data_IF_492234756790
#
_entry.id   IF_492234756790
#
_cell.length_a   1.000
_cell.length_b   1.000
_cell.length_c   1.000
_cell.angle_alpha   90.00
_cell.angle_beta   90.00
_cell.angle_gamma   90.00
#
_symmetry.space_group_name_H-M   'P 1'
#
loop_
_entity.id
_entity.type
_entity.pdbx_description
1 polymer ?
#
# COMPACT_ATOMS: atom_id res chain seq x y z
N UNK A 1 24.33 -17.93 18.85
CA UNK A 1 23.45 -17.58 19.55
C UNK A 1 22.18 -17.11 19.50
N UNK A 2 21.14 -17.68 20.16
CA UNK A 2 19.53 -17.86 19.68
C UNK A 2 18.92 -17.00 20.48
N UNK A 3 19.40 -16.53 21.77
CA UNK A 3 18.74 -16.20 22.75
C UNK A 3 18.04 -14.76 22.66
N UNK A 4 17.55 -13.93 21.48
CA UNK A 4 17.04 -12.50 21.52
C UNK A 4 15.60 -13.12 20.74
N UNK A 5 16.14 -13.36 19.32
CA UNK A 5 15.12 -13.93 18.56
C UNK A 5 14.18 -15.02 18.97
N UNK A 6 14.37 -15.79 19.77
CA UNK A 6 13.43 -16.69 20.63
C UNK A 6 12.32 -16.09 22.03
N UNK A 7 12.85 -14.81 21.87
CA UNK A 7 12.06 -14.20 22.68
C UNK A 7 10.98 -13.45 22.13
N UNK A 8 10.74 -13.25 20.70
CA UNK A 8 10.07 -12.21 20.54
C UNK A 8 8.74 -12.69 20.11
N UNK A 9 7.87 -11.93 19.62
CA UNK A 9 6.21 -12.16 19.69
C UNK A 9 6.14 -13.38 18.33
N UNK A 10 5.09 -13.70 18.14
CA UNK A 10 4.85 -14.27 16.73
C UNK A 10 4.06 -12.94 15.80
N UNK A 11 4.58 -13.20 14.55
CA UNK A 11 4.34 -12.43 13.36
C UNK A 11 2.46 -12.69 13.44
N UNK A 12 1.98 -11.67 13.25
CA UNK A 12 0.39 -11.55 13.16
C UNK A 12 0.09 -11.33 11.87
N UNK A 13 -0.76 -11.72 10.87
CA UNK A 13 -1.30 -11.35 10.34
C UNK A 13 -3.01 -11.61 9.75
N UNK A 14 -3.55 -11.02 8.85
CA UNK A 14 -4.67 -11.04 8.26
C UNK A 14 -4.57 -11.06 6.65
N UNK A 15 -4.57 -12.41 6.00
CA UNK A 15 -4.66 -12.64 5.07
C UNK A 15 -5.92 -12.64 3.94
N UNK A 16 -5.55 -11.66 3.17
CA UNK A 16 -6.83 -11.99 2.29
C UNK A 16 -6.47 -10.49 0.75
N UNK A 17 -7.29 -10.21 0.12
CA UNK A 17 -7.43 -9.50 -1.00
C UNK A 17 -6.54 -7.70 -0.35
N UNK A 18 -7.45 -7.57 0.50
CA UNK A 18 -6.85 -6.31 1.65
C UNK A 18 -6.21 -7.25 2.87
N UNK A 19 -5.64 -6.66 3.18
CA UNK A 19 -4.16 -7.58 4.45
C UNK A 19 -3.52 -6.84 4.68
N UNK A 20 -2.97 -7.79 6.17
CA UNK A 20 -2.02 -6.97 7.03
C UNK A 20 -1.08 -7.89 7.55
N UNK A 21 0.10 -7.82 7.75
CA UNK A 21 1.01 -8.33 8.78
C UNK A 21 2.03 -7.30 9.16
N UNK A 22 1.69 -8.09 11.02
CA UNK A 22 2.81 -7.57 11.72
C UNK A 22 3.73 -8.30 12.27
N UNK A 23 4.98 -7.45 11.82
CA UNK A 23 6.43 -8.45 12.17
C UNK A 23 7.01 -7.86 13.42
N UNK A 24 7.47 -8.22 14.77
CA UNK A 24 7.53 -7.99 15.72
C UNK A 24 9.33 -7.86 15.33
N UNK A 25 10.33 -6.84 15.81
CA UNK A 25 11.59 -6.24 15.55
C UNK A 25 12.10 -6.09 16.82
N UNK A 26 13.40 -5.93 16.87
CA UNK A 26 14.17 -5.95 18.26
C UNK A 26 13.91 -4.39 18.28
N UNK A 27 13.83 -4.67 20.07
CA UNK A 27 14.00 -3.70 21.02
C UNK A 27 12.41 -3.04 21.06
N UNK A 28 11.34 -4.34 21.21
CA UNK A 28 10.15 -3.91 21.01
C UNK A 28 9.27 -3.44 20.20
N UNK A 29 9.77 -2.98 18.94
CA UNK A 29 9.22 -2.08 18.04
C UNK A 29 8.40 -3.31 17.44
N UNK A 30 7.15 -3.26 16.40
CA UNK A 30 6.54 -4.07 15.65
C UNK A 30 6.30 -3.28 13.93
N UNK A 31 7.00 -3.81 12.76
CA UNK A 31 6.50 -3.30 11.66
C UNK A 31 5.23 -3.62 10.59
N UNK A 32 4.52 -3.16 10.29
CA UNK A 32 3.62 -3.18 9.77
C UNK A 32 3.65 -2.88 8.32
N UNK A 33 3.25 -4.23 7.43
CA UNK A 33 2.86 -4.13 5.83
C UNK A 33 0.97 -3.90 6.07
N UNK A 34 1.19 -3.61 5.06
CA UNK A 34 -0.11 -3.71 4.38
C UNK A 34 -0.47 -3.51 2.77
N UNK A 35 -2.00 -4.45 2.55
CA UNK A 35 -1.75 -4.24 1.12
C UNK A 35 -3.30 -4.59 0.37
N UNK A 36 -3.30 -3.98 -0.61
CA UNK A 36 -4.85 -3.70 -0.83
C UNK A 36 -4.94 -3.98 -2.54
N UNK A 37 -6.26 -4.19 -3.29
CA UNK A 37 -6.82 -3.52 -4.28
C UNK A 37 -7.61 -2.43 -4.41
N UNK A 38 -8.00 -1.53 -5.16
CA UNK A 38 -8.10 -0.43 -5.48
C UNK A 38 -9.24 -0.74 -7.00
N UNK A 39 -10.12 -0.83 -6.95
CA UNK A 39 -11.09 -0.74 -8.44
C UNK A 39 -11.89 0.44 -8.66
N UNK A 40 -12.57 0.93 -9.49
CA UNK A 40 -13.54 1.59 -9.95
C UNK A 40 -13.41 3.06 -10.24
N UNK A 41 -12.31 3.49 -10.03
CA UNK A 41 -11.99 4.99 -10.53
C UNK A 41 -10.74 5.37 -10.38
N UNK A 42 -10.34 6.33 -11.17
CA UNK A 42 -8.84 7.01 -11.66
C UNK A 42 -8.22 7.75 -10.22
N UNK A 43 -8.95 8.01 -9.23
CA UNK A 43 -8.82 8.96 -8.28
C UNK A 43 -9.20 7.94 -6.71
N UNK A 44 -8.23 7.18 -6.08
CA UNK A 44 -8.61 6.65 -4.59
C UNK A 44 -8.14 7.71 -3.15
N UNK A 45 -9.21 7.50 -2.27
CA UNK A 45 -9.21 7.88 -1.36
C UNK A 45 -9.34 6.61 0.00
N UNK A 46 -8.40 5.99 0.61
CA UNK A 46 -8.71 4.28 0.43
C UNK A 46 -8.19 4.54 2.26
N UNK A 47 -8.98 3.69 2.85
CA UNK A 47 -8.51 3.20 4.78
C UNK A 47 -7.61 2.03 4.55
N UNK A 48 -6.85 1.98 5.44
CA UNK A 48 -5.52 0.83 5.45
C UNK A 48 -6.56 -0.02 6.51
N UNK A 49 -6.21 -1.56 5.93
CA UNK A 49 -6.68 -2.63 6.85
C UNK A 49 -7.31 -2.36 8.58
N UNK A 50 -6.07 -1.56 8.91
CA UNK A 50 -5.69 -1.33 10.01
C UNK A 50 -5.02 0.24 9.96
N UNK A 51 -5.22 0.47 11.83
CA UNK A 51 -4.33 1.94 11.92
C UNK A 51 -2.82 1.54 11.98
N UNK A 52 -1.65 2.38 11.11
CA UNK A 52 -0.40 2.33 11.72
C UNK A 52 -0.18 3.08 13.09
N UNK A 53 0.06 2.30 14.26
CA UNK A 53 0.12 2.54 15.49
C UNK A 53 1.19 3.70 15.82
N UNK A 54 1.94 4.50 14.79
CA UNK A 54 2.56 5.60 15.37
C UNK A 54 2.66 6.17 13.80
N UNK A 55 2.78 5.93 12.73
CA UNK A 55 2.92 6.31 11.19
C UNK A 55 3.06 5.38 10.09
N UNK A 56 2.92 5.74 9.15
CA UNK A 56 3.07 5.08 7.70
C UNK A 56 4.65 5.91 7.44
N UNK A 57 5.60 5.06 6.49
CA UNK A 57 6.87 5.22 6.45
C UNK A 57 6.84 5.33 5.13
N UNK A 58 6.42 4.27 3.94
CA UNK A 58 6.81 3.91 2.93
C UNK A 58 4.94 3.74 1.97
N UNK A 59 4.63 3.88 1.13
CA UNK A 59 3.43 3.22 0.26
C UNK A 59 4.08 3.53 -0.98
N UNK A 60 3.64 2.15 -1.96
CA UNK A 60 3.44 2.22 -3.44
C UNK A 60 2.53 1.65 -3.94
N UNK A 61 1.92 2.47 -5.04
CA UNK A 61 0.98 1.89 -6.01
C UNK A 61 1.37 1.90 -7.20
N UNK A 62 0.79 0.67 -7.78
CA UNK A 62 0.92 0.07 -9.02
C UNK A 62 -0.63 -0.12 -9.80
N UNK A 63 -0.76 0.76 -10.89
CA UNK A 63 -2.09 0.23 -11.50
C UNK A 63 -2.15 -1.07 -12.34
N UNK A 64 -3.06 -1.70 -12.03
CA UNK A 64 -2.86 -3.22 -12.90
C UNK A 64 -2.76 -3.17 -14.16
N UNK A 65 -2.05 -4.33 -14.95
CA UNK A 65 -1.68 -3.93 -16.38
C UNK A 65 -2.60 -5.25 -16.98
N UNK A 66 -3.78 -6.11 -17.20
CA UNK A 66 -4.66 -6.34 -17.57
C UNK A 66 -5.96 -5.82 -17.66
N UNK A 67 -6.91 -5.26 -17.33
CA UNK A 67 -7.66 -3.94 -17.81
C UNK A 67 -7.62 -2.86 -18.80
N UNK A 68 -7.66 -3.51 -20.05
CA UNK A 68 -7.49 -2.85 -21.28
C UNK A 68 -8.17 -1.42 -21.56
N UNK A 69 -7.30 -0.62 -21.24
CA UNK A 69 -8.01 0.96 -21.44
C UNK A 69 -7.02 1.61 -22.63
N UNK A 70 -6.49 0.73 -23.91
CA UNK A 70 -5.73 1.44 -24.82
C UNK A 70 -4.39 1.74 -24.50
N UNK A 71 -3.79 1.70 -23.10
CA UNK A 71 -2.75 1.83 -22.17
C UNK A 71 -1.58 0.86 -22.60
N UNK A 72 -0.68 1.24 -23.66
CA UNK A 72 0.85 -0.07 -23.62
C UNK A 72 1.77 0.03 -22.34
N UNK A 73 1.47 1.43 -21.47
CA UNK A 73 2.11 1.13 -20.34
C UNK A 73 2.18 1.57 -19.15
N UNK A 74 1.83 1.56 -18.41
CA UNK A 74 1.34 1.01 -16.53
C UNK A 74 2.61 1.79 -15.83
N UNK A 75 2.63 2.57 -15.77
CA UNK A 75 3.39 3.03 -14.35
C UNK A 75 3.18 3.22 -13.16
N UNK A 76 4.16 3.47 -12.16
CA UNK A 76 3.62 4.13 -10.75
C UNK A 76 2.69 4.38 -10.73
N UNK A 77 1.38 4.55 -9.80
CA UNK A 77 0.54 5.44 -9.57
C UNK A 77 1.09 6.21 -8.43
N UNK A 78 0.52 7.94 -8.68
CA UNK A 78 1.39 8.79 -7.43
C UNK A 78 0.26 8.27 -6.41
N UNK A 79 0.64 7.95 -5.23
CA UNK A 79 0.67 7.55 -3.68
C UNK A 79 0.80 8.26 -2.69
N UNK A 80 0.47 8.78 -1.64
CA UNK A 80 1.25 8.92 -0.39
C UNK A 80 0.34 8.64 0.81
N UNK A 81 0.71 8.45 1.87
CA UNK A 81 0.27 8.13 3.17
C UNK A 81 -0.36 9.76 3.42
N UNK A 82 -1.98 9.77 4.30
CA UNK A 82 -2.24 10.98 4.38
C UNK A 82 -2.34 11.52 6.37
N UNK A 83 -2.56 9.93 6.67
CA UNK A 83 -2.74 9.91 8.29
C UNK A 83 -2.21 7.91 8.38
N UNK A 84 -2.58 8.01 9.69
CA UNK A 84 -1.86 6.11 10.57
C UNK A 84 -3.39 6.02 9.94
N UNK A 85 -4.62 6.02 9.58
CA UNK A 85 -5.86 4.87 9.23
C UNK A 85 -5.55 4.92 7.36
N UNK A 86 -5.16 6.73 6.66
CA UNK A 86 -5.61 6.64 5.47
C UNK A 86 -4.23 6.89 4.44
N UNK A 87 -4.92 6.46 2.81
CA UNK A 87 -3.66 7.24 1.80
C UNK A 87 -4.85 7.61 0.80
N UNK A 88 -4.15 7.90 0.11
CA UNK A 88 -4.21 8.27 -1.30
C UNK A 88 -3.52 7.88 -2.50
N UNK A 89 -4.44 7.59 -3.84
CA UNK A 89 -3.77 6.84 -4.82
C UNK A 89 -4.22 7.74 -5.96
N UNK A 90 -3.56 8.17 -7.36
CA UNK A 90 -3.80 8.73 -8.58
C UNK A 90 -3.32 7.60 -9.76
N UNK A 91 -4.41 7.22 -10.65
CA UNK A 91 -3.90 6.51 -11.98
C UNK A 91 -4.00 7.91 -12.64
N UNK A 92 -3.14 7.85 -13.46
CA UNK A 92 -2.92 8.96 -14.29
C UNK A 92 -1.61 8.51 -15.44
N UNK A 93 -1.76 9.66 -16.52
CA UNK A 93 -0.93 9.40 -17.23
C UNK A 93 -0.12 10.82 -17.72
N UNK A 94 1.02 11.00 -18.00
CA UNK A 94 1.43 12.38 -18.62
C UNK A 94 1.49 12.52 -19.86
N UNK A 95 1.00 13.37 -20.45
CA UNK A 95 0.69 13.57 -22.11
C UNK A 95 1.20 15.13 -22.11
N UNK A 96 2.10 15.53 -22.83
CA UNK A 96 2.75 17.65 -22.88
C UNK A 96 2.86 17.83 -21.38
N UNK A 97 3.07 17.06 -20.32
CA UNK A 97 2.82 17.47 -19.45
C UNK A 97 2.09 17.71 -18.11
N UNK A 98 1.16 17.55 -18.98
CA UNK A 98 -0.48 17.01 -17.47
C UNK A 98 -0.96 15.76 -17.38
N UNK A 99 -1.51 15.48 -16.44
CA UNK A 99 -1.88 14.78 -15.42
C UNK A 99 -3.49 14.18 -16.48
N UNK A 100 -3.19 13.14 -17.11
CA UNK A 100 -4.51 12.42 -17.60
C UNK A 100 -4.77 11.70 -16.79
N UNK A 101 -6.06 11.52 -15.62
CA UNK A 101 -6.78 10.54 -14.99
C UNK A 101 -7.60 9.50 -15.80
N UNK A 102 -7.10 8.15 -15.48
CA UNK A 102 -7.82 6.94 -16.16
C UNK A 102 -8.40 6.28 -15.38
N UNK A 103 -9.40 5.23 -15.32
CA UNK A 103 -9.86 4.63 -14.07
C UNK A 103 -9.48 3.18 -14.79
N UNK A 104 -8.80 2.82 -13.46
CA UNK A 104 -7.89 1.51 -13.58
C UNK A 104 -7.45 0.69 -12.04
N UNK A 105 -8.02 -0.25 -11.93
CA UNK A 105 -7.62 -0.97 -10.39
C UNK A 105 -6.47 -0.89 -9.99
N UNK A 106 -5.83 -0.42 -9.19
CA UNK A 106 -4.68 -0.50 -8.45
C UNK A 106 -4.51 -1.48 -7.41
N UNK A 107 -3.18 -1.89 -7.55
CA UNK A 107 -2.10 -3.14 -6.09
C UNK A 107 -1.81 -1.47 -5.31
N UNK A 108 -2.06 -1.57 -4.28
CA UNK A 108 -0.87 -0.88 -3.18
C UNK A 108 -0.69 -1.55 -1.73
N UNK A 109 0.98 -1.76 -1.61
CA UNK A 109 1.24 -1.62 -1.03
C UNK A 109 1.94 -0.76 0.80
N UNK A 110 1.93 -0.65 1.85
CA UNK A 110 2.48 0.35 2.24
C UNK A 110 2.91 -0.42 3.72
N UNK A 111 4.04 0.41 4.21
CA UNK A 111 4.55 0.35 4.99
C UNK A 111 4.67 1.07 6.26
N UNK A 112 4.73 0.70 7.42
CA UNK A 112 4.74 1.68 8.60
C UNK A 112 5.38 0.97 10.04
N UNK A 113 4.86 1.68 11.69
CA UNK A 113 4.88 1.14 12.39
C UNK A 113 3.94 1.83 13.90
#
# INVERSE_FOLDING_TARGET
RLGEAAKMEAATAQIGANGWLFIPVSGGKKMLLQWGLLTGASNYSFKFPIAFPVGGLCLVAMAHTTDSADVSMVTMTNGFIRDKTSAFALCARTVNGVQQPFERSVYWFAVGY
#
